data_IF_984007739011
#
_entry.id   IF_984007739011
#
_cell.length_a   1.000
_cell.length_b   1.000
_cell.length_c   1.000
_cell.angle_alpha   90.00
_cell.angle_beta   90.00
_cell.angle_gamma   90.00
#
_symmetry.space_group_name_H-M   'P 1'
#
loop_
_entity.id
_entity.type
_entity.pdbx_description
1 polymer ?
#
# COMPACT_ATOMS: atom_id res chain seq x y z
N UNK A 1 46.43 11.99 7.50
CA UNK A 1 45.76 10.61 6.93
C UNK A 1 44.06 11.23 6.89
N UNK A 2 43.50 11.48 6.06
CA UNK A 2 42.12 11.72 5.94
C UNK A 2 41.43 10.08 6.09
N UNK A 3 40.08 9.83 7.15
CA UNK A 3 39.85 9.02 7.76
C UNK A 3 39.02 8.74 6.57
N UNK A 4 39.12 7.77 5.90
CA UNK A 4 38.28 7.08 4.89
C UNK A 4 37.00 6.77 5.67
N UNK A 5 35.50 6.72 4.82
CA UNK A 5 34.19 6.71 5.24
C UNK A 5 33.92 5.52 6.42
N UNK A 6 33.73 5.94 7.51
CA UNK A 6 33.34 4.46 8.40
C UNK A 6 32.37 4.17 7.93
N UNK A 7 32.38 2.42 7.57
CA UNK A 7 30.90 1.78 6.94
C UNK A 7 30.35 1.74 8.70
N UNK A 8 28.99 1.94 8.78
CA UNK A 8 28.21 1.77 10.01
C UNK A 8 28.10 0.76 9.96
N UNK A 9 28.37 0.25 11.03
CA UNK A 9 28.25 -1.29 11.75
C UNK A 9 26.60 -1.46 11.56
N UNK A 10 25.98 -2.10 11.29
CA UNK A 10 24.99 -2.70 11.55
C UNK A 10 24.51 -3.06 12.87
N UNK A 11 23.78 -2.35 13.72
CA UNK A 11 23.95 -2.66 15.00
C UNK A 11 22.77 -2.65 15.67
N UNK A 12 21.57 -2.08 14.61
CA UNK A 12 20.59 -2.05 14.75
C UNK A 12 19.91 -2.59 13.49
N UNK A 13 19.45 -3.47 12.87
CA UNK A 13 18.30 -3.57 11.63
C UNK A 13 17.17 -3.06 11.20
N UNK A 14 16.40 -3.03 13.21
CA UNK A 14 15.33 -2.18 12.79
C UNK A 14 15.09 -0.77 12.24
N UNK A 15 16.72 -0.17 12.40
CA UNK A 15 17.22 1.27 12.00
C UNK A 15 17.16 1.12 10.73
N UNK A 16 17.91 -0.01 10.18
CA UNK A 16 18.22 0.07 8.94
C UNK A 16 16.91 -0.43 7.81
N UNK A 17 15.83 -0.91 8.38
CA UNK A 17 14.89 -1.59 7.80
C UNK A 17 13.75 -0.23 7.40
N UNK A 18 13.63 0.66 8.81
CA UNK A 18 13.17 1.78 8.18
C UNK A 18 13.54 2.80 8.01
N UNK A 19 14.88 2.90 8.10
CA UNK A 19 15.54 3.93 7.09
C UNK A 19 15.31 3.61 5.52
N UNK A 20 15.37 2.16 4.90
CA UNK A 20 14.84 2.12 3.65
C UNK A 20 13.30 2.47 3.68
N UNK A 21 12.18 2.45 4.51
CA UNK A 21 10.93 2.74 4.36
C UNK A 21 10.99 4.19 4.53
N UNK A 22 11.36 4.57 5.33
CA UNK A 22 11.04 6.08 6.09
C UNK A 22 11.92 7.24 5.00
N UNK A 23 13.43 6.82 4.21
CA UNK A 23 13.85 7.62 3.37
C UNK A 23 13.54 7.46 2.22
N UNK A 24 12.62 6.49 1.60
CA UNK A 24 12.45 6.20 0.42
C UNK A 24 11.01 6.85 0.22
N UNK A 25 9.93 6.58 1.06
CA UNK A 25 8.81 7.62 1.61
C UNK A 25 9.11 9.04 1.62
N UNK A 26 9.49 9.57 2.19
CA UNK A 26 10.07 11.04 2.39
C UNK A 26 10.60 11.81 1.46
N UNK A 27 11.32 11.19 0.51
CA UNK A 27 12.14 11.26 -0.88
C UNK A 27 11.73 11.11 -1.85
N UNK A 28 11.15 10.06 -1.65
CA UNK A 28 11.07 9.31 -3.31
C UNK A 28 9.46 9.39 -3.60
N UNK A 29 8.81 8.94 -2.93
CA UNK A 29 7.80 8.39 -3.08
C UNK A 29 6.14 9.75 -2.60
N UNK A 30 6.36 9.95 -1.25
CA UNK A 30 4.98 10.63 -0.92
C UNK A 30 5.10 12.24 -1.54
N UNK A 31 6.58 12.99 -1.69
CA UNK A 31 6.54 13.91 -2.68
C UNK A 31 5.62 13.80 -4.23
N UNK A 32 6.02 12.95 -4.31
CA UNK A 32 5.92 12.81 -6.12
C UNK A 32 4.18 12.34 -6.26
N UNK A 33 3.66 12.29 -5.27
CA UNK A 33 1.97 12.29 -4.91
C UNK A 33 1.65 13.17 -5.03
N UNK A 34 2.24 14.33 -4.49
CA UNK A 34 1.42 15.82 -4.21
C UNK A 34 0.89 16.42 -5.28
N UNK A 35 -0.68 16.92 -5.23
CA UNK A 35 -0.84 17.94 -6.18
C UNK A 35 -2.14 15.95 -7.25
N UNK A 36 -2.04 15.14 -6.44
CA UNK A 36 -2.95 14.02 -6.97
C UNK A 36 -4.53 14.03 -7.02
N UNK A 37 -4.82 14.68 -7.79
CA UNK A 37 -6.43 15.00 -8.27
C UNK A 37 -7.08 13.91 -8.29
N UNK A 38 -8.59 13.92 -8.06
CA UNK A 38 -9.73 12.92 -8.05
C UNK A 38 -9.99 12.47 -9.62
N UNK A 39 -9.83 13.21 -10.87
CA UNK A 39 -10.26 12.96 -11.94
C UNK A 39 -8.51 11.85 -12.38
N UNK A 40 -6.99 12.48 -12.17
CA UNK A 40 -6.31 11.48 -12.31
C UNK A 40 -6.37 10.05 -11.00
N UNK A 41 -6.84 10.23 -10.23
CA UNK A 41 -7.21 9.10 -8.94
C UNK A 41 -7.94 8.26 -9.54
N UNK A 42 -9.22 8.38 -10.25
CA UNK A 42 -9.83 7.51 -11.10
C UNK A 42 -9.69 7.21 -12.24
N UNK A 43 -8.60 7.87 -13.03
CA UNK A 43 -8.40 7.55 -14.35
C UNK A 43 -7.82 5.95 -14.78
N UNK A 44 -8.15 5.61 -16.03
CA UNK A 44 -8.11 4.22 -16.33
C UNK A 44 -6.80 3.67 -17.19
N UNK A 45 -5.70 3.17 -16.88
CA UNK A 45 -4.54 3.40 -17.66
C UNK A 45 -4.40 2.64 -18.67
N UNK A 46 -5.62 1.34 -19.33
CA UNK A 46 -5.97 0.83 -20.27
C UNK A 46 -7.70 0.10 -20.56
N UNK A 47 -8.02 0.02 -21.34
CA UNK A 47 -9.36 -0.53 -21.60
C UNK A 47 -9.66 -1.70 -20.47
N UNK A 48 -10.69 -2.03 -20.08
CA UNK A 48 -10.80 -2.92 -18.82
C UNK A 48 -9.81 -3.12 -17.33
N UNK A 49 -9.43 -1.83 -17.17
CA UNK A 49 -8.77 -1.59 -15.90
C UNK A 49 -9.40 -2.00 -15.20
N UNK A 50 -8.70 -2.47 -13.68
CA UNK A 50 -9.65 -2.68 -12.38
C UNK A 50 -9.12 -1.23 -11.74
N UNK A 51 -10.28 -0.79 -11.00
CA UNK A 51 -10.63 0.65 -10.31
C UNK A 51 -11.27 0.48 -9.31
N UNK A 52 -11.74 1.32 -8.60
CA UNK A 52 -12.58 1.56 -7.70
C UNK A 52 -14.49 1.68 -7.93
N UNK A 53 -14.88 0.52 -7.18
CA UNK A 53 -16.40 0.93 -7.52
C UNK A 53 -17.09 0.59 -6.59
N UNK A 54 -18.44 1.16 -6.64
CA UNK A 54 -19.62 1.45 -5.34
C UNK A 54 -20.14 -0.29 -5.43
N UNK A 55 -19.98 -0.73 -4.09
CA UNK A 55 -20.30 -2.09 -3.77
C UNK A 55 -22.28 -1.94 -4.27
N UNK A 56 -22.66 -3.05 -5.01
CA UNK A 56 -23.56 -2.87 -5.49
C UNK A 56 -24.79 -3.04 -4.28
N UNK A 57 -25.66 -2.34 -4.43
CA UNK A 57 -26.91 -2.16 -3.38
C UNK A 57 -27.62 -3.49 -3.26
N UNK A 58 -27.49 -3.85 -1.83
CA UNK A 58 -27.67 -5.15 -1.27
C UNK A 58 -26.87 -6.02 -1.07
N UNK A 59 -25.63 -5.47 -1.33
CA UNK A 59 -24.18 -6.66 -1.31
C UNK A 59 -23.28 -6.17 0.27
N UNK A 60 -24.24 -5.15 1.13
CA UNK A 60 -23.43 -4.97 2.25
C UNK A 60 -23.57 -3.53 2.54
N UNK A 61 -22.73 -2.34 3.36
CA UNK A 61 -22.50 -1.40 3.58
C UNK A 61 -22.53 -0.76 2.19
N UNK A 62 -23.22 0.60 2.04
CA UNK A 62 -22.94 1.44 1.12
C UNK A 62 -21.20 1.86 0.79
N UNK A 63 -20.19 1.52 0.20
CA UNK A 63 -18.78 1.49 0.27
C UNK A 63 -18.43 1.35 -0.72
N UNK A 64 -17.51 2.38 -1.27
CA UNK A 64 -16.15 2.33 -2.28
C UNK A 64 -15.23 1.41 -2.05
N UNK A 65 -15.31 0.06 -2.79
CA UNK A 65 -14.11 -0.91 -2.50
C UNK A 65 -13.78 -0.99 -4.27
N UNK A 66 -12.28 -1.88 -4.32
CA UNK A 66 -11.38 -2.15 -5.35
C UNK A 66 -12.13 -3.38 -5.84
N UNK A 67 -12.05 -3.31 -7.49
CA UNK A 67 -12.30 -4.34 -8.32
C UNK A 67 -11.50 -5.68 -7.98
N UNK A 68 -11.90 -7.28 -7.77
CA UNK A 68 -11.46 -7.99 -7.43
C UNK A 68 -12.15 -9.29 -7.50
N UNK A 69 -11.17 -10.39 -8.37
CA UNK A 69 -11.90 -11.55 -8.41
C UNK A 69 -11.22 -12.76 -8.03
N UNK A 70 -11.82 -13.85 -7.18
CA UNK A 70 -10.98 -15.27 -6.90
C UNK A 70 -11.92 -16.53 -7.92
N UNK A 71 -10.86 -16.88 -8.50
CA UNK A 71 -9.15 -16.85 -8.97
C UNK A 71 -9.16 -15.56 -10.06
N UNK A 72 -8.15 -14.87 -9.92
CA UNK A 72 -8.06 -13.53 -10.45
C UNK A 72 -8.19 -14.13 -12.12
N UNK A 73 -8.76 -13.23 -13.11
CA UNK A 73 -8.82 -12.97 -14.12
C UNK A 73 -6.91 -13.50 -15.00
N UNK A 74 -6.79 -14.17 -16.35
CA UNK A 74 -5.51 -14.36 -17.08
C UNK A 74 -5.80 -13.49 -18.36
N UNK A 75 -5.30 -12.75 -19.01
CA UNK A 75 -4.07 -11.64 -17.95
C UNK A 75 -5.19 -10.79 -17.04
N UNK A 76 -4.61 -11.30 -15.69
CA UNK A 76 -4.97 -9.94 -15.01
C UNK A 76 -4.67 -8.02 -15.05
N UNK A 77 -5.80 -7.84 -14.78
CA UNK A 77 -6.30 -6.40 -15.51
C UNK A 77 -5.41 -5.41 -14.91
N UNK A 78 -4.72 -4.39 -15.66
CA UNK A 78 -4.26 -3.33 -15.16
C UNK A 78 -4.67 -2.36 -14.19
N UNK A 79 -4.40 -2.20 -12.78
CA UNK A 79 -5.19 -1.03 -11.76
C UNK A 79 -4.79 0.27 -11.99
N UNK A 80 -6.00 0.89 -11.66
CA UNK A 80 -5.73 2.45 -11.62
C UNK A 80 -5.34 2.99 -10.33
N UNK A 81 -4.90 4.35 -10.79
CA UNK A 81 -3.99 4.93 -9.20
C UNK A 81 -5.13 4.67 -8.02
N UNK A 82 -6.36 4.80 -7.93
CA UNK A 82 -6.96 4.78 -6.49
C UNK A 82 -6.66 3.48 -6.35
N UNK A 83 -6.83 2.37 -7.23
CA UNK A 83 -7.20 0.67 -6.69
C UNK A 83 -6.04 0.50 -6.14
N UNK A 84 -4.56 0.82 -6.84
CA UNK A 84 -2.89 0.69 -5.63
C UNK A 84 -2.97 1.86 -4.96
N UNK A 85 -3.69 2.75 -4.90
CA UNK A 85 -3.20 3.25 -2.92
C UNK A 85 -4.36 1.99 -2.10
N UNK A 86 -5.76 1.64 -2.61
CA UNK A 86 -6.45 1.36 -1.67
C UNK A 86 -5.25 -0.17 -1.39
N UNK A 87 -4.96 -0.94 -2.34
CA UNK A 87 -4.20 -2.10 -2.30
C UNK A 87 -3.46 -1.75 -1.17
N UNK A 88 -2.22 -0.92 -1.36
CA UNK A 88 -0.98 -0.46 -0.19
C UNK A 88 -1.88 -0.29 0.88
N UNK A 89 -2.95 0.35 1.21
CA UNK A 89 -3.81 0.67 2.51
C UNK A 89 -4.09 -0.83 2.81
N UNK A 90 -4.39 -1.61 2.37
CA UNK A 90 -4.64 -3.08 1.94
C UNK A 90 -3.88 -4.15 3.12
N UNK A 91 -2.67 -4.14 2.61
CA UNK A 91 -1.65 -4.72 2.47
C UNK A 91 -0.88 -4.11 3.80
N UNK A 92 -0.79 -2.87 4.31
CA UNK A 92 -0.14 -2.47 5.45
C UNK A 92 -1.20 -3.14 6.51
N UNK A 93 -2.24 -2.12 6.55
CA UNK A 93 -3.31 -2.67 7.40
C UNK A 93 -3.59 -4.09 8.36
N UNK A 94 -3.60 -4.94 6.94
CA UNK A 94 -4.20 -6.12 6.58
C UNK A 94 -2.54 -6.86 7.63
N UNK A 95 -1.30 -6.79 7.50
CA UNK A 95 -0.36 -7.26 7.83
C UNK A 95 -0.11 -6.71 9.64
N UNK A 96 -0.76 -5.57 9.51
CA UNK A 96 -0.31 -4.90 11.22
C UNK A 96 -1.72 -5.54 12.07
N UNK A 97 -2.40 -6.54 11.39
CA UNK A 97 -3.53 -7.03 12.14
C UNK A 97 -3.51 -8.78 12.38
N UNK A 98 -1.77 -8.91 11.70
CA UNK A 98 -1.33 -10.57 12.11
C UNK A 98 -0.34 -10.54 13.32
N UNK A 99 -0.25 -11.61 13.77
CA UNK A 99 0.82 -11.57 14.70
C UNK A 99 2.33 -11.47 13.84
N UNK A 100 3.48 -10.78 14.66
CA UNK A 100 3.74 -10.66 16.23
C UNK A 100 2.65 -8.89 16.33
N UNK A 101 2.20 -8.43 15.19
CA UNK A 101 1.56 -6.99 15.95
C UNK A 101 0.32 -7.25 15.91
N UNK A 102 -0.29 -6.13 16.40
CA UNK A 102 -1.72 -5.88 17.40
C UNK A 102 -2.16 -5.51 16.90
N UNK A 103 -2.44 -5.06 15.86
CA UNK A 103 -3.56 -4.16 15.06
C UNK A 103 -4.92 -5.02 15.11
N UNK A 104 -5.65 -3.94 15.19
CA UNK A 104 -6.99 -4.79 15.45
C UNK A 104 -7.77 -5.36 14.17
N UNK A 105 -8.12 -6.47 14.15
CA UNK A 105 -8.62 -7.46 12.70
C UNK A 105 -9.35 -6.63 11.57
N UNK A 106 -8.94 -6.86 10.38
CA UNK A 106 -8.81 -5.89 9.45
C UNK A 106 -9.54 -6.91 7.92
N UNK A 107 -10.71 -6.24 7.53
CA UNK A 107 -11.16 -6.42 6.49
C UNK A 107 -10.73 -6.21 5.38
N UNK A 108 -9.87 -6.83 4.70
CA UNK A 108 -8.69 -6.31 3.39
C UNK A 108 -9.70 -5.93 2.21
N UNK A 109 -10.92 -7.02 1.57
CA UNK A 109 -11.54 -7.04 0.47
C UNK A 109 -12.62 -6.07 0.87
N UNK A 110 -13.18 -5.67 1.89
CA UNK A 110 -14.41 -5.26 2.24
C UNK A 110 -13.96 -3.90 3.18
N UNK A 111 -12.75 -3.04 3.25
CA UNK A 111 -12.83 -1.87 4.00
C UNK A 111 -13.33 -0.56 2.69
N UNK A 112 -13.98 0.44 3.38
CA UNK A 112 -14.28 1.56 2.78
C UNK A 112 -12.99 2.11 2.25
N UNK A 113 -12.87 2.91 0.63
CA UNK A 113 -11.50 3.29 -0.32
C UNK A 113 -12.63 5.02 -0.01
N UNK A 114 -11.41 5.91 0.44
CA UNK A 114 -11.97 7.39 0.05
C UNK A 114 -12.35 7.89 -1.16
N UNK A 115 -13.56 8.64 -1.53
CA UNK A 115 -14.42 8.57 -2.63
C UNK A 115 -13.12 9.98 -3.62
N UNK A 116 -11.71 10.39 -2.68
CA UNK A 116 -11.11 11.49 -3.02
C UNK A 116 -10.08 10.90 -3.08
N UNK A 117 -8.61 11.32 -4.20
CA UNK A 117 -7.53 11.53 -4.23
C UNK A 117 -6.43 11.81 -2.61
N UNK A 118 -7.01 12.92 -2.18
CA UNK A 118 -6.55 13.53 -0.81
C UNK A 118 -7.04 12.65 0.31
N UNK A 119 -8.61 12.30 -0.10
CA UNK A 119 -9.11 11.19 1.37
C UNK A 119 -7.49 10.07 1.10
N UNK A 120 -7.87 9.89 0.09
CA UNK A 120 -6.90 7.99 0.16
C UNK A 120 -5.71 8.15 0.43
N UNK A 121 -4.93 9.42 0.26
CA UNK A 121 -3.71 9.67 0.17
C UNK A 121 -2.87 10.26 2.00
N UNK A 122 -4.58 10.73 2.63
CA UNK A 122 -4.54 10.65 4.37
C UNK A 122 -4.81 9.37 4.86
N UNK A 123 -5.37 8.00 4.13
CA UNK A 123 -5.81 7.30 4.94
C UNK A 123 -4.35 6.08 5.16
N UNK A 124 -3.34 6.12 3.39
CA UNK A 124 -2.27 5.51 3.28
C UNK A 124 -0.89 6.21 4.53
N UNK A 125 -1.04 7.36 4.28
CA UNK A 125 0.09 8.30 5.16
C UNK A 125 -0.22 8.13 6.54
N UNK A 126 -1.52 7.89 7.46
CA UNK A 126 -1.63 7.03 8.52
C UNK A 126 -1.45 5.49 8.37
N UNK A 127 -1.41 4.86 7.69
CA UNK A 127 -1.43 3.37 7.38
C UNK A 127 0.44 3.31 8.05
N UNK A 128 1.41 4.29 7.12
CA UNK A 128 2.61 3.83 6.90
C UNK A 128 3.18 4.34 8.57
N UNK A 129 2.42 5.53 8.58
CA UNK A 129 3.11 6.35 9.93
C UNK A 129 2.45 4.82 11.23
N UNK A 130 1.53 4.16 11.27
CA UNK A 130 1.27 3.63 12.57
C UNK A 130 2.24 2.16 12.13
N UNK A 131 2.10 1.41 10.82
CA UNK A 131 3.14 0.80 10.65
C UNK A 131 4.40 0.84 11.15
N UNK A 132 5.51 2.06 10.63
CA UNK A 132 6.55 2.87 11.05
C UNK A 132 6.96 2.33 12.68
N UNK A 133 5.87 2.49 13.47
CA UNK A 133 5.73 2.72 14.31
C UNK A 133 5.43 1.57 15.49
N UNK A 134 4.77 0.42 14.63
CA UNK A 134 4.78 -0.90 15.27
C UNK A 134 6.16 -1.44 14.53
N UNK A 135 6.86 -1.51 13.91
CA UNK A 135 8.06 -1.66 13.61
C UNK A 135 9.17 -1.43 14.61
N UNK A 136 9.26 -0.06 14.66
CA UNK A 136 10.36 0.58 16.03
C UNK A 136 10.04 0.07 16.91
N UNK A 137 8.31 -0.37 17.31
CA UNK A 137 8.08 -0.69 18.70
C UNK A 137 8.78 -2.71 19.15
N UNK A 138 9.11 -2.83 18.38
CA UNK A 138 9.26 -4.54 17.51
C UNK A 138 11.10 -4.33 18.74
N UNK A 139 11.46 -3.73 17.95
CA UNK A 139 12.85 -3.30 18.27
C UNK A 139 14.00 -4.84 17.84
N UNK A 140 15.42 -4.81 17.44
CA UNK A 140 16.36 -5.98 16.94
C UNK A 140 15.90 -7.56 16.77
N UNK A 141 15.55 -7.35 18.56
CA UNK A 141 15.77 -8.62 18.63
C UNK A 141 14.33 -9.71 18.48
N UNK A 142 13.36 -9.04 18.14
CA UNK A 142 12.33 -9.67 17.63
C UNK A 142 12.18 -9.83 15.90
N UNK A 143 13.21 -9.22 15.23
CA UNK A 143 13.11 -9.49 13.99
C UNK A 143 13.49 -11.19 13.18
N UNK A 144 14.22 -11.69 14.13
CA UNK A 144 14.11 -13.21 13.98
C UNK A 144 13.16 -14.28 14.63
N UNK A 145 12.11 -13.89 15.13
CA UNK A 145 11.17 -14.29 15.86
C UNK A 145 10.27 -15.18 14.70
N UNK A 146 9.49 -16.02 14.63
CA UNK A 146 8.63 -17.02 14.13
C UNK A 146 7.37 -15.49 13.71
N UNK A 147 7.02 -15.17 12.71
CA UNK A 147 5.83 -14.68 12.08
C UNK A 147 4.59 -14.70 12.93
N UNK A 148 3.95 -16.01 13.05
CA UNK A 148 2.70 -16.19 13.67
C UNK A 148 3.12 -17.90 13.88
N UNK A 149 1.65 -18.44 14.92
CA UNK A 149 1.45 -19.73 14.54
C UNK A 149 1.10 -20.79 13.60
N UNK A 150 1.30 -21.94 13.67
CA UNK A 150 1.55 -23.05 12.31
C UNK A 150 0.37 -23.11 11.43
N UNK A 151 -0.72 -22.21 12.00
CA UNK A 151 -2.04 -22.22 11.22
C UNK A 151 -2.36 -20.47 10.47
N UNK A 152 -1.59 -19.69 11.11
CA UNK A 152 -1.16 -18.36 10.51
C UNK A 152 -1.15 -18.07 8.84
N UNK A 153 -1.81 -17.37 7.77
CA UNK A 153 -1.49 -16.98 6.36
C UNK A 153 0.13 -16.48 6.41
N UNK A 154 0.89 -16.51 7.52
CA UNK A 154 2.39 -15.96 7.70
C UNK A 154 3.13 -17.20 8.18
N UNK A 155 2.76 -18.23 8.25
CA UNK A 155 3.56 -19.43 8.53
C UNK A 155 4.71 -19.63 8.15
N UNK A 156 5.68 -19.97 8.81
CA UNK A 156 6.93 -20.09 8.00
C UNK A 156 7.49 -18.79 7.96
N UNK A 157 7.35 -17.51 7.91
CA UNK A 157 8.09 -16.16 7.86
C UNK A 157 8.31 -15.87 8.99
N UNK A 158 9.83 -15.53 8.94
CA UNK A 158 9.88 -14.56 10.16
C UNK A 158 9.33 -12.93 10.71
N UNK A 159 9.56 -12.01 11.34
CA UNK A 159 8.59 -10.97 11.48
C UNK A 159 9.41 -10.39 10.55
N UNK A 160 11.15 -9.95 10.42
CA UNK A 160 11.71 -9.60 8.99
C UNK A 160 11.24 -9.76 7.81
N UNK A 161 10.87 -11.02 7.95
CA UNK A 161 10.60 -11.65 6.67
C UNK A 161 8.42 -10.73 6.29
N UNK A 162 7.87 -10.58 7.30
CA UNK A 162 6.64 -9.66 6.76
C UNK A 162 7.22 -7.91 6.68
N UNK A 163 8.03 -7.70 7.99
CA UNK A 163 8.58 -6.07 7.20
C UNK A 163 8.86 -6.22 5.95
N UNK A 164 9.66 -6.91 5.36
CA UNK A 164 10.40 -6.92 3.85
C UNK A 164 9.16 -6.78 2.98
N UNK A 165 8.26 -7.85 3.33
CA UNK A 165 7.01 -7.84 2.15
C UNK A 165 6.36 -6.17 2.44
N UNK A 166 6.08 -5.71 3.37
CA UNK A 166 5.30 -4.13 3.61
C UNK A 166 6.45 -3.56 3.03
N UNK A 167 7.53 -3.29 3.06
CA UNK A 167 8.19 -2.30 2.53
C UNK A 167 8.54 -2.91 0.97
N UNK A 168 8.71 -4.08 0.12
CA UNK A 168 8.63 -4.55 -1.16
C UNK A 168 7.43 -3.90 -1.63
N UNK A 169 5.96 -4.15 -1.24
CA UNK A 169 4.95 -3.67 -1.24
C UNK A 169 4.54 -2.27 -2.19
N UNK A 170 5.07 -1.50 -0.86
CA UNK A 170 5.06 0.24 -0.33
C UNK A 170 6.44 0.57 -1.72
N UNK A 171 7.22 0.12 -2.27
CA UNK A 171 8.31 0.38 -3.17
C UNK A 171 7.80 -0.09 -4.39
N UNK A 172 7.44 -0.94 -4.71
CA UNK A 172 6.86 -1.77 -6.26
C UNK A 172 5.63 -0.64 -6.36
N UNK A 173 4.52 -0.97 -6.02
CA UNK A 173 3.30 -0.26 -5.66
C UNK A 173 3.59 1.24 -5.81
N UNK A 174 3.88 1.56 -5.05
CA UNK A 174 4.78 3.43 -5.28
C UNK A 174 5.35 3.74 -6.44
N UNK A 175 6.54 2.88 -6.96
CA UNK A 175 7.09 3.09 -8.19
C UNK A 175 5.98 3.23 -9.33
N UNK A 176 4.94 2.34 -9.11
CA UNK A 176 3.83 1.84 -10.04
C UNK A 176 3.00 3.20 -10.17
N UNK A 177 2.36 3.74 -9.01
CA UNK A 177 1.52 4.85 -9.02
C UNK A 177 2.43 6.25 -9.63
N UNK A 178 3.35 6.32 -9.31
CA UNK A 178 4.38 7.37 -9.56
C UNK A 178 4.93 7.18 -11.43
N UNK A 179 4.82 6.56 -11.95
CA UNK A 179 4.93 6.06 -13.71
C UNK A 179 3.32 6.07 -13.87
N UNK A 180 2.37 5.91 -13.60
CA UNK A 180 0.99 6.23 -13.62
C UNK A 180 0.93 7.79 -13.94
N UNK A 181 0.98 8.49 -12.88
CA UNK A 181 0.90 9.93 -12.94
C UNK A 181 2.14 10.76 -13.85
N UNK A 182 3.03 10.27 -13.88
CA UNK A 182 4.10 10.58 -15.07
C UNK A 182 3.57 10.66 -16.63
N UNK A 183 2.56 9.22 -16.63
CA UNK A 183 2.00 9.29 -17.91
C UNK A 183 0.67 9.99 -18.58
N UNK A 184 0.22 10.20 -16.87
CA UNK A 184 -1.09 11.33 -16.78
C UNK A 184 -0.78 12.53 -17.52
N UNK A 185 0.23 12.92 -16.77
CA UNK A 185 0.79 14.44 -16.57
C UNK A 185 1.63 14.84 -18.08
N UNK A 186 1.73 13.21 -18.55
CA UNK A 186 2.34 13.18 -20.13
C UNK A 186 1.23 13.40 -21.56
N UNK A 187 -0.14 13.36 -20.67
CA UNK A 187 -1.22 13.02 -21.66
C UNK A 187 -0.84 11.90 -22.36
N UNK A 188 -0.53 10.70 -22.06
CA UNK A 188 -0.71 9.69 -22.30
C UNK A 188 -1.82 8.54 -21.67
N UNK A 189 -2.21 9.00 -20.51
CA UNK A 189 -3.65 8.54 -19.82
C UNK A 189 -4.56 9.68 -20.29
N UNK A 190 -5.76 9.06 -20.91
CA UNK A 190 -6.90 10.19 -20.89
C UNK A 190 -7.70 10.67 -19.76
N UNK A 191 -7.87 11.83 -19.36
CA UNK A 191 -8.40 12.33 -18.17
C UNK A 191 -10.13 11.93 -18.22
N UNK A 192 -10.66 10.55 -17.82
CA UNK A 192 -11.63 10.35 -17.92
C UNK A 192 -12.43 8.77 -17.68
N UNK A 193 -11.75 8.18 -16.79
CA UNK A 193 -12.57 6.75 -16.33
C UNK A 193 -13.66 7.63 -15.91
N UNK A 194 -14.98 6.84 -15.64
CA UNK A 194 -15.83 7.39 -15.47
C UNK A 194 -15.58 6.95 -13.46
N UNK A 195 -16.04 8.26 -13.18
CA UNK A 195 -16.10 8.49 -11.87
C UNK A 195 -16.97 7.32 -11.19
N UNK A 196 -16.49 6.69 -10.36
CA UNK A 196 -18.07 5.64 -9.89
C UNK A 196 -19.15 6.42 -9.49
N UNK A 197 -20.10 6.40 -9.81
CA UNK A 197 -21.54 6.72 -9.72
C UNK A 197 -22.07 5.41 -8.67
N UNK A 198 -22.82 6.06 -7.18
CA UNK A 198 -23.25 5.35 -6.59
C UNK A 198 -24.82 4.49 -7.42
N UNK A 199 -24.87 3.51 -7.44
CA UNK A 199 -25.99 2.74 -7.79
C UNK A 199 -27.34 3.14 -6.78
N UNK A 200 -28.29 3.64 -8.17
CA UNK A 200 -29.43 3.48 -6.42
C UNK A 200 -30.11 2.58 -6.63
#
# INVERSE_FOLDING_TARGET
>A
MASGPTVRTVDDWTEELLGQLELHWARQLRPRWEGLNDDEYFSEPAPGAWGLRWRPAGEGPDRLVGDYAVPPPEPAPVTTIGWRIRHLVGVVTGMRAMPPFAGEPFDVLGFASPPTATGALAQLDDAVARWSADVRALGASRLTDPAGPPDAAVTGWSVAGIVLHVHRELIHHGAEISLLRDLYAAGSLTAGGPRPVRGR
#
